data_IF_965172110457
#
_entry.id   IF_965172110457
#
_cell.length_a   1.000
_cell.length_b   1.000
_cell.length_c   1.000
_cell.angle_alpha   90.00
_cell.angle_beta   90.00
_cell.angle_gamma   90.00
#
_symmetry.space_group_name_H-M   'P 1'
#
loop_
_entity.id
_entity.type
_entity.pdbx_description
1 polymer ?
#
# COMPACT_ATOMS: atom_id res chain seq x y z
N UNK A 1 -25.72 -13.58 -7.13
CA UNK A 1 -25.10 -14.48 -6.18
C UNK A 1 -24.56 -13.70 -4.51
N UNK A 2 -24.34 -14.44 -3.87
CA UNK A 2 -24.32 -13.19 -2.28
C UNK A 2 -22.87 -12.21 -3.06
N UNK A 3 -23.51 -11.12 -3.61
CA UNK A 3 -22.71 -9.98 -4.06
C UNK A 3 -21.37 -10.03 -2.55
N UNK A 4 -20.18 -9.99 -3.19
CA UNK A 4 -18.90 -9.20 -3.17
C UNK A 4 -19.42 -7.88 -3.61
N UNK A 5 -18.89 -6.76 -2.38
CA UNK A 5 -18.82 -5.19 -3.55
C UNK A 5 -17.22 -4.66 -2.80
N UNK A 6 -16.67 -3.96 -3.55
CA UNK A 6 -15.61 -3.51 -3.29
C UNK A 6 -16.09 -1.64 -3.31
N UNK A 7 -15.52 -1.15 -2.78
CA UNK A 7 -15.83 0.46 -2.36
C UNK A 7 -14.46 0.96 -1.71
N UNK A 8 -13.64 2.18 -3.04
CA UNK A 8 -12.72 2.48 -2.94
C UNK A 8 -12.73 3.81 -3.06
N UNK A 9 -11.88 5.09 -2.69
CA UNK A 9 -11.84 6.43 -2.79
C UNK A 9 -12.74 7.27 -2.34
N UNK A 10 -13.42 6.79 -1.08
CA UNK A 10 -14.52 7.32 -0.93
C UNK A 10 -14.05 7.96 1.01
N UNK A 11 -13.17 7.63 1.35
CA UNK A 11 -12.46 8.01 2.69
C UNK A 11 -12.14 9.38 2.68
N UNK A 12 -11.60 10.02 1.81
CA UNK A 12 -11.54 11.67 2.00
C UNK A 12 -12.61 12.47 2.28
N UNK A 13 -13.59 12.01 0.97
CA UNK A 13 -14.87 12.66 1.13
C UNK A 13 -16.07 12.29 1.90
N UNK A 14 -16.40 11.20 2.36
CA UNK A 14 -17.23 10.47 2.53
C UNK A 14 -17.07 9.67 3.98
N UNK A 15 -16.08 9.99 4.79
CA UNK A 15 -15.45 9.16 6.17
C UNK A 15 -14.25 9.98 6.64
N UNK A 16 -14.83 11.35 7.19
CA UNK A 16 -13.26 12.04 7.58
C UNK A 16 -12.96 11.70 9.07
N UNK A 17 -14.07 11.01 9.56
CA UNK A 17 -13.07 9.98 11.18
C UNK A 17 -12.09 9.13 10.05
N UNK A 18 -12.81 8.32 9.62
CA UNK A 18 -11.86 7.23 8.87
C UNK A 18 -10.22 8.03 8.07
N UNK A 19 -10.29 9.42 7.40
CA UNK A 19 -9.63 9.49 6.96
C UNK A 19 -8.49 10.75 7.99
N UNK A 20 -8.96 11.16 8.85
CA UNK A 20 -8.51 11.52 10.28
C UNK A 20 -7.77 10.36 10.93
N UNK A 21 -7.85 9.36 10.82
CA UNK A 21 -7.64 8.35 11.88
C UNK A 21 -6.18 7.59 11.07
N UNK A 22 -6.48 7.59 9.47
CA UNK A 22 -5.21 6.94 8.96
C UNK A 22 -4.07 8.07 8.36
N UNK A 23 -4.59 9.23 9.18
CA UNK A 23 -3.84 10.28 9.32
C UNK A 23 -3.07 10.86 10.48
N UNK A 24 -3.32 9.86 11.26
CA UNK A 24 -2.95 10.44 12.60
C UNK A 24 -1.69 9.99 13.02
N UNK A 25 -0.77 10.87 13.82
CA UNK A 25 0.60 10.58 13.96
C UNK A 25 0.49 9.28 15.01
N UNK A 26 -0.09 9.12 15.94
CA UNK A 26 -0.17 7.92 17.19
C UNK A 26 -0.64 6.73 16.26
N UNK A 27 -1.16 6.66 15.22
CA UNK A 27 -1.84 5.45 14.05
C UNK A 27 -0.62 4.91 13.05
N UNK A 28 -0.10 6.33 12.93
CA UNK A 28 0.90 6.30 11.74
C UNK A 28 2.48 5.42 12.34
N UNK A 29 2.52 5.81 13.82
CA UNK A 29 3.69 5.58 14.84
C UNK A 29 3.94 4.02 14.86
N UNK A 30 2.52 2.97 15.33
CA UNK A 30 2.32 1.89 15.30
C UNK A 30 2.33 1.33 14.37
N UNK A 31 2.16 1.59 13.53
CA UNK A 31 1.80 0.93 12.05
C UNK A 31 3.46 0.69 11.48
N UNK A 32 4.01 2.07 11.75
CA UNK A 32 5.59 2.06 11.43
C UNK A 32 6.56 0.90 12.26
N UNK A 33 6.13 1.09 13.51
CA UNK A 33 7.11 -0.06 14.19
C UNK A 33 6.74 -1.32 14.21
N UNK A 34 5.83 -1.50 13.85
CA UNK A 34 5.01 -3.18 13.31
C UNK A 34 5.85 -3.36 12.07
N UNK A 35 5.79 -2.51 11.55
CA UNK A 35 6.53 -3.08 9.80
C UNK A 35 7.68 -2.54 9.86
N UNK A 36 8.38 -2.35 11.00
CA UNK A 36 9.97 -1.97 10.84
C UNK A 36 10.77 -1.12 10.09
N UNK A 37 10.06 0.06 9.31
CA UNK A 37 10.04 1.38 8.55
C UNK A 37 8.81 2.63 8.85
N UNK A 38 9.43 3.53 8.37
CA UNK A 38 8.79 4.44 8.47
C UNK A 38 7.30 4.85 7.46
N UNK A 39 6.07 4.69 7.40
CA UNK A 39 5.13 4.38 6.88
C UNK A 39 3.84 5.50 6.76
N UNK A 40 3.81 5.82 5.04
CA UNK A 40 2.65 6.63 5.70
C UNK A 40 1.65 5.94 4.29
N UNK A 41 0.18 6.40 4.07
CA UNK A 41 -0.76 6.36 3.36
C UNK A 41 -0.18 6.05 2.37
N UNK A 42 -0.32 5.64 1.42
CA UNK A 42 0.26 4.87 -0.06
C UNK A 42 -0.04 6.43 -1.13
N UNK A 43 -1.81 6.74 -0.87
CA UNK A 43 -2.65 7.35 -1.66
C UNK A 43 -3.86 7.45 -0.42
N UNK A 44 -4.80 8.98 -0.86
CA UNK A 44 -6.15 8.90 0.33
C UNK A 44 -6.85 8.18 -0.73
N UNK A 45 -7.18 7.89 -2.25
CA UNK A 45 -7.19 6.94 -3.43
C UNK A 45 -7.62 5.67 -2.81
N UNK A 46 -6.29 5.00 -1.17
CA UNK A 46 -5.98 3.74 -1.12
C UNK A 46 -6.41 3.59 0.41
N UNK A 47 -7.07 4.46 1.41
CA UNK A 47 -7.74 4.90 2.46
C UNK A 47 -8.89 3.97 2.67
N UNK A 48 -8.65 2.81 3.26
CA UNK A 48 -9.71 2.29 4.02
C UNK A 48 -10.39 1.62 2.88
N UNK A 49 -9.88 1.11 1.41
CA UNK A 49 -10.34 -0.01 0.66
C UNK A 49 -11.58 -0.96 1.03
N UNK A 50 -12.90 -0.83 1.04
CA UNK A 50 -13.40 -1.67 1.87
C UNK A 50 -14.33 -2.88 1.18
N UNK A 51 -13.87 -3.66 1.49
CA UNK A 51 -14.22 -5.33 1.10
C UNK A 51 -15.71 -5.37 1.72
N UNK A 52 -16.87 -5.97 1.46
CA UNK A 52 -18.04 -6.30 1.75
C UNK A 52 -18.47 -7.71 0.61
N UNK A 53 -18.71 -8.59 1.81
CA UNK A 53 -19.27 -9.74 1.39
C UNK A 53 -20.40 -10.09 2.51
N UNK A 54 -21.72 -10.25 1.49
CA UNK A 54 -23.07 -10.79 2.18
C UNK A 54 -22.86 -12.25 2.17
N UNK A 55 -23.90 -12.30 3.27
CA UNK A 55 -24.01 -13.88 3.42
C UNK A 55 -25.67 -14.22 2.57
N UNK A 56 -25.78 -15.17 2.91
CA UNK A 56 -27.07 -15.97 2.05
C UNK A 56 -28.09 -14.90 2.09
N UNK A 57 -28.17 -14.85 2.61
CA UNK A 57 -29.66 -13.67 2.84
C UNK A 57 -29.31 -12.17 1.98
N UNK A 58 -28.43 -12.28 1.93
CA UNK A 58 -27.89 -10.89 1.27
C UNK A 58 -28.03 -9.56 1.73
N UNK A 59 -28.55 -8.72 1.11
CA UNK A 59 -28.61 -7.25 2.73
C UNK A 59 -29.85 -7.59 3.35
N UNK A 60 -30.48 -8.50 3.24
CA UNK A 60 -31.93 -8.95 4.01
C UNK A 60 -31.27 -9.35 5.20
N UNK A 61 -29.61 -9.66 4.72
CA UNK A 61 -29.30 -10.22 6.34
C UNK A 61 -28.03 -9.46 6.88
N UNK A 62 -27.94 -8.23 6.43
CA UNK A 62 -27.27 -7.29 6.88
C UNK A 62 -27.52 -6.87 8.30
N UNK A 63 -26.20 -6.71 9.31
CA UNK A 63 -27.06 -6.26 10.51
C UNK A 63 -27.41 -7.50 11.63
N UNK A 64 -27.84 -8.59 11.15
CA UNK A 64 -28.76 -9.37 11.89
C UNK A 64 -27.17 -10.46 12.63
N UNK A 65 -27.80 -9.90 14.28
CA UNK A 65 -26.52 -10.84 14.66
C UNK A 65 -27.21 -12.22 14.71
N UNK A 66 -26.27 -12.51 14.52
CA UNK A 66 -26.27 -14.25 14.44
C UNK A 66 -26.81 -14.80 12.89
N UNK A 67 -25.95 -15.31 12.37
CA UNK A 67 -26.62 -16.19 10.64
C UNK A 67 -26.66 -17.54 11.43
N UNK A 68 -27.94 -18.14 11.04
CA UNK A 68 -27.99 -19.98 11.39
C UNK A 68 -26.82 -20.43 10.51
N UNK A 69 -26.03 -21.27 11.43
CA UNK A 69 -25.21 -22.09 10.87
C UNK A 69 -25.90 -23.46 9.67
N UNK A 70 -25.42 -22.81 8.14
CA UNK A 70 -26.18 -24.15 7.46
C UNK A 70 -24.83 -24.99 7.05
N UNK A 71 -24.84 -26.21 7.37
CA UNK A 71 -23.58 -27.63 7.17
C UNK A 71 -23.92 -27.08 5.54
N UNK A 72 -23.21 -25.86 5.08
CA UNK A 72 -22.98 -26.40 3.03
C UNK A 72 -21.50 -27.17 3.50
N UNK A 73 -21.68 -28.43 2.47
CA UNK A 73 -20.04 -29.02 2.05
C UNK A 73 -19.92 -28.68 0.80
N UNK A 74 -20.20 -27.05 0.15
CA UNK A 74 -19.54 -26.97 -0.58
C UNK A 74 -18.43 -26.00 -0.56
N UNK A 75 -17.22 -26.96 -1.41
CA UNK A 75 -15.74 -25.79 -1.77
C UNK A 75 -16.20 -24.87 -2.58
N UNK A 76 -16.47 -23.52 -1.19
CA UNK A 76 -16.44 -22.16 -2.12
C UNK A 76 -15.21 -21.87 -2.74
N UNK A 77 -15.04 -21.50 -3.99
CA UNK A 77 -14.19 -20.98 -5.01
C UNK A 77 -13.76 -19.77 -3.79
N UNK A 78 -12.00 -19.89 -3.96
CA UNK A 78 -11.18 -18.83 -3.60
C UNK A 78 -11.96 -17.56 -3.98
N UNK A 79 -12.45 -16.38 -3.13
CA UNK A 79 -13.39 -15.20 -2.68
C UNK A 79 -11.71 -14.03 -4.14
N UNK A 80 -10.78 -14.39 -3.55
CA UNK A 80 -9.85 -14.04 -4.40
C UNK A 80 -8.84 -15.01 -4.87
N UNK A 81 -8.34 -14.53 -5.75
CA UNK A 81 -7.47 -15.50 -6.32
C UNK A 81 -5.85 -15.41 -6.01
N UNK A 82 -4.72 -16.10 -6.03
CA UNK A 82 -3.77 -15.91 -5.40
C UNK A 82 -2.76 -14.94 -5.87
N UNK A 83 -2.16 -14.02 -5.39
CA UNK A 83 -2.14 -12.82 -5.63
C UNK A 83 -0.95 -11.92 -4.75
N UNK A 84 -0.62 -10.95 -5.31
CA UNK A 84 0.40 -9.96 -4.67
C UNK A 84 -0.17 -8.43 -4.27
N UNK A 85 -0.39 -7.78 -3.01
CA UNK A 85 -1.35 -6.57 -3.45
C UNK A 85 -0.38 -5.72 -4.43
N UNK A 86 -0.83 -4.66 -4.92
CA UNK A 86 -0.16 -3.69 -5.61
C UNK A 86 0.59 -2.73 -4.78
N UNK A 87 1.05 -2.34 -3.48
CA UNK A 87 1.55 -1.54 -2.53
C UNK A 87 2.18 -2.75 -1.86
N UNK A 88 3.30 -2.16 -1.33
CA UNK A 88 4.24 -2.77 -0.41
C UNK A 88 3.97 -3.10 0.83
N UNK A 89 3.10 -2.50 1.42
CA UNK A 89 2.47 -2.76 3.15
C UNK A 89 0.83 -2.30 2.92
N UNK A 90 -0.06 -3.26 3.67
CA UNK A 90 -1.07 -2.93 3.98
C UNK A 90 -1.71 -3.50 5.02
N UNK A 91 -2.91 -2.45 5.93
CA UNK A 91 -3.22 -2.91 7.01
C UNK A 91 -4.59 -3.31 6.56
N UNK A 92 -5.14 -4.44 7.43
CA UNK A 92 -6.09 -5.09 6.81
C UNK A 92 -6.95 -5.06 8.13
N UNK A 93 -8.21 -4.00 8.18
CA UNK A 93 -9.18 -4.01 9.87
C UNK A 93 -10.15 -5.25 9.85
N UNK A 94 -10.57 -6.23 10.47
CA UNK A 94 -12.09 -6.54 10.28
C UNK A 94 -13.10 -5.46 11.28
N UNK A 95 -13.81 -5.07 10.25
CA UNK A 95 -15.31 -4.49 10.84
C UNK A 95 -16.15 -5.16 11.48
N UNK A 96 -16.43 -6.76 10.62
CA UNK A 96 -17.43 -7.38 11.00
C UNK A 96 -17.16 -8.21 12.23
N UNK A 97 -18.08 -8.87 13.10
CA UNK A 97 -18.16 -9.48 14.03
C UNK A 97 -17.85 -10.94 13.55
N UNK A 98 -16.47 -11.16 13.83
CA UNK A 98 -15.99 -12.81 13.59
C UNK A 98 -15.57 -13.78 14.27
N UNK A 99 -16.18 -13.78 15.46
CA UNK A 99 -16.58 -14.33 16.42
C UNK A 99 -17.39 -15.87 16.20
N UNK A 100 -17.94 -15.51 15.24
CA UNK A 100 -18.50 -17.54 15.09
C UNK A 100 -18.33 -17.73 13.09
N UNK A 101 -16.90 -16.97 12.52
CA UNK A 101 -16.52 -17.33 11.09
C UNK A 101 -16.30 -18.37 11.31
N UNK A 102 -16.45 -18.98 9.90
CA UNK A 102 -15.82 -20.37 9.47
C UNK A 102 -15.25 -20.27 8.29
N UNK A 103 -13.74 -20.19 8.64
CA UNK A 103 -13.32 -20.53 7.32
C UNK A 103 -12.48 -18.58 6.68
N UNK A 104 -12.40 -18.30 6.45
CA UNK A 104 -11.88 -17.19 5.90
C UNK A 104 -10.74 -16.74 5.88
N UNK A 105 -9.87 -18.00 6.47
CA UNK A 105 -8.58 -17.20 6.98
C UNK A 105 -7.63 -16.92 5.66
N UNK A 106 -6.38 -16.16 5.85
CA UNK A 106 -5.97 -15.45 4.81
C UNK A 106 -4.26 -16.57 4.47
N UNK A 107 -4.07 -17.15 3.38
CA UNK A 107 -3.20 -18.56 3.09
C UNK A 107 -2.34 -17.70 2.55
N UNK A 108 -1.19 -17.91 2.93
CA UNK A 108 0.23 -17.39 2.84
C UNK A 108 1.56 -18.23 2.05
N UNK A 109 2.01 -17.73 1.45
CA UNK A 109 3.01 -18.31 0.37
C UNK A 109 4.57 -18.07 1.02
N UNK A 110 5.12 -18.94 1.68
CA UNK A 110 6.50 -19.07 2.05
C UNK A 110 7.60 -18.98 1.16
N UNK A 111 8.79 -18.46 1.25
CA UNK A 111 9.90 -18.50 0.14
C UNK A 111 10.00 -19.86 -0.11
N UNK A 112 9.82 -21.08 1.00
CA UNK A 112 9.87 -22.29 0.93
C UNK A 112 9.03 -23.46 -0.40
N UNK A 113 7.96 -22.63 -0.33
CA UNK A 113 6.84 -22.43 -1.77
C UNK A 113 5.79 -23.60 -0.44
N UNK A 114 5.92 -23.58 1.16
CA UNK A 114 5.10 -23.93 1.98
C UNK A 114 4.29 -22.86 1.72
N UNK A 115 2.63 -23.23 2.79
CA UNK A 115 1.50 -22.14 2.83
C UNK A 115 1.64 -22.48 4.28
N UNK A 116 0.46 -21.33 4.85
CA UNK A 116 0.54 -21.19 6.04
C UNK A 116 -0.52 -20.06 6.03
N UNK A 117 -1.71 -20.59 6.98
CA UNK A 117 -2.86 -20.58 7.33
C UNK A 117 -3.09 -19.35 8.59
N UNK A 118 -3.60 -18.09 8.23
CA UNK A 118 -3.26 -17.30 9.03
C UNK A 118 -5.06 -16.55 9.44
N UNK A 119 -5.41 -17.19 10.91
CA UNK A 119 -6.59 -16.62 11.39
C UNK A 119 -6.66 -15.02 11.16
N UNK A 120 -8.01 -14.99 10.36
CA UNK A 120 -8.07 -13.45 10.13
C UNK A 120 -8.58 -12.86 11.30
N UNK A 121 -8.26 -11.19 11.33
CA UNK A 121 -7.95 -10.71 13.12
C UNK A 121 -9.66 -10.18 13.20
N UNK A 122 -10.05 -10.40 14.56
CA UNK A 122 -11.23 -10.27 14.91
C UNK A 122 -11.64 -8.41 14.97
N UNK A 123 -12.99 -8.42 15.32
CA UNK A 123 -13.72 -6.99 14.92
C UNK A 123 -13.12 -6.23 15.76
N UNK A 124 -12.57 -4.93 15.33
CA UNK A 124 -11.36 -3.70 15.83
C UNK A 124 -10.48 -4.58 15.48
N UNK A 125 -9.55 -5.73 15.30
CA UNK A 125 -8.22 -6.34 15.26
C UNK A 125 -7.61 -5.32 13.83
N UNK A 126 -6.80 -5.49 13.55
CA UNK A 126 -5.87 -5.24 12.35
C UNK A 126 -4.50 -6.18 12.13
N UNK A 127 -4.93 -6.59 11.21
CA UNK A 127 -2.61 -7.20 10.11
C UNK A 127 -2.46 -6.67 9.54
N UNK A 128 -1.28 -6.11 9.66
CA UNK A 128 -0.24 -5.64 8.81
C UNK A 128 0.24 -6.81 7.84
N UNK A 129 0.66 -6.60 6.65
CA UNK A 129 0.98 -7.37 5.49
C UNK A 129 1.87 -6.84 4.37
N UNK A 130 3.20 -7.45 4.21
CA UNK A 130 3.93 -7.07 2.91
C UNK A 130 3.26 -7.52 1.83
N UNK A 131 2.22 -7.11 1.77
CA UNK A 131 1.24 -7.26 0.78
C UNK A 131 1.70 -7.16 -1.04
N UNK A 132 2.51 -6.53 -1.43
CA UNK A 132 3.51 -6.68 -2.82
C UNK A 132 4.90 -8.10 -2.72
N UNK A 133 4.96 -8.17 -1.16
CA UNK A 133 6.23 -9.26 -1.49
C UNK A 133 5.77 -10.61 -1.59
N UNK A 134 4.72 -11.23 -0.49
CA UNK A 134 3.85 -11.89 -0.36
C UNK A 134 2.58 -12.57 -0.70
N UNK A 135 2.77 -13.60 -1.35
CA UNK A 135 1.64 -14.52 -2.44
C UNK A 135 0.84 -14.78 -1.17
N UNK A 136 -0.62 -14.56 -1.56
CA UNK A 136 -1.39 -14.85 -0.77
C UNK A 136 -3.08 -15.11 -1.55
N UNK A 137 -3.91 -15.41 -0.40
CA UNK A 137 -5.00 -15.54 -0.94
C UNK A 137 -6.19 -15.76 0.38
N UNK A 138 -7.29 -15.37 -0.03
CA UNK A 138 -8.26 -15.20 1.20
C UNK A 138 -9.45 -16.07 0.61
N UNK A 139 -9.45 -17.47 1.75
CA UNK A 139 -10.50 -18.39 1.88
C UNK A 139 -12.20 -17.65 1.83
N UNK A 140 -12.88 -18.46 1.17
CA UNK A 140 -14.20 -17.80 1.45
C UNK A 140 -14.60 -18.03 3.43
N UNK A 141 -15.44 -17.71 3.66
CA UNK A 141 -15.84 -17.38 4.76
C UNK A 141 -17.67 -18.08 4.90
N UNK A 142 -18.16 -18.86 5.55
CA UNK A 142 -19.36 -19.11 5.82
C UNK A 142 -19.71 -18.84 7.40
N UNK A 143 -21.19 -18.68 7.59
CA UNK A 143 -21.48 -18.64 9.25
C UNK A 143 -21.50 -17.35 9.52
N UNK A 144 -21.42 -16.16 8.78
CA UNK A 144 -21.37 -15.20 8.88
C UNK A 144 -22.46 -14.40 8.42
N UNK A 145 -23.37 -13.10 8.96
CA UNK A 145 -24.52 -12.45 7.96
C UNK A 145 -23.72 -11.73 6.95
N UNK A 146 -22.48 -10.97 7.30
CA UNK A 146 -21.87 -10.10 6.33
C UNK A 146 -20.00 -10.39 6.60
N UNK A 147 -19.57 -10.15 5.94
CA UNK A 147 -17.62 -9.96 6.32
C UNK A 147 -17.26 -8.60 5.83
N UNK A 148 -17.08 -7.45 6.47
CA UNK A 148 -16.61 -6.19 5.89
C UNK A 148 -14.90 -6.36 6.74
N UNK A 149 -14.26 -5.52 5.55
CA UNK A 149 -12.76 -5.38 5.96
C UNK A 149 -12.75 -4.10 5.50
N UNK A 150 -11.72 -3.56 5.90
CA UNK A 150 -10.90 -2.35 5.37
C UNK A 150 -9.53 -2.46 5.14
N UNK A 151 -8.92 -2.11 3.66
CA UNK A 151 -7.69 -2.07 3.82
C UNK A 151 -6.91 -0.76 3.74
N UNK A 152 -5.89 -0.35 4.50
CA UNK A 152 -5.74 1.15 4.29
C UNK A 152 -3.88 0.21 3.47
N UNK A 153 -3.49 0.91 2.55
CA UNK A 153 -2.35 0.83 1.45
C UNK A 153 -1.52 1.41 2.23
N UNK A 154 -0.06 1.01 2.56
CA UNK A 154 1.04 1.86 2.58
C UNK A 154 2.24 2.12 2.04
N UNK A 155 2.98 3.01 1.92
CA UNK A 155 4.31 3.28 1.14
C UNK A 155 5.30 3.54 2.21
N UNK A 156 6.74 3.48 2.26
CA UNK A 156 7.56 4.29 2.90
C UNK A 156 7.60 5.40 2.97
N UNK A 157 7.97 6.20 3.80
CA UNK A 157 7.56 8.10 3.67
C UNK A 157 9.04 8.55 3.38
N UNK A 158 10.33 7.75 3.49
CA UNK A 158 11.74 8.42 2.91
C UNK A 158 11.59 7.81 1.19
N UNK A 159 12.16 9.09 0.55
CA UNK A 159 11.85 8.74 -1.05
C UNK A 159 12.95 8.27 -1.30
N UNK A 160 14.06 7.99 0.05
CA UNK A 160 15.63 6.96 -0.72
C UNK A 160 15.60 5.54 -0.76
N UNK A 161 14.05 5.22 0.21
CA UNK A 161 13.83 3.84 0.49
C UNK A 161 13.17 3.30 -1.06
N UNK A 162 13.11 1.89 -0.74
CA UNK A 162 12.20 0.91 -1.81
C UNK A 162 11.05 1.28 -2.19
N UNK A 163 10.16 2.16 -3.19
CA UNK A 163 8.65 1.64 -3.20
C UNK A 163 8.70 0.87 -4.47
N UNK A 164 8.17 -0.21 -4.56
CA UNK A 164 7.52 -0.77 -5.61
C UNK A 164 5.98 -0.84 -5.60
N UNK A 165 5.36 0.08 -5.15
CA UNK A 165 3.85 0.40 -5.46
C UNK A 165 3.32 0.20 -7.18
N UNK A 166 2.40 -0.08 -7.05
CA UNK A 166 1.71 -0.47 -8.43
C UNK A 166 0.07 -0.02 -8.51
N UNK A 167 -0.39 0.12 -10.00
CA UNK A 167 -1.41 0.59 -9.98
C UNK A 167 -2.25 -1.24 -10.46
N UNK A 168 -1.19 -2.24 -10.38
CA UNK A 168 -1.65 -3.52 -11.57
C UNK A 168 -2.87 -4.09 -11.15
N UNK A 169 -3.17 -4.34 -9.85
CA UNK A 169 -4.77 -4.87 -9.36
C UNK A 169 -5.13 -3.68 -8.94
N UNK A 170 -5.35 -2.73 -8.75
CA UNK A 170 -6.52 -1.60 -8.18
C UNK A 170 -6.88 -0.90 -9.11
N UNK A 171 -6.01 -0.85 -10.64
CA UNK A 171 -6.84 0.42 -11.67
C UNK A 171 -8.27 -0.23 -12.03
N UNK A 172 -8.39 -1.52 -12.49
CA UNK A 172 -9.65 -2.20 -12.79
C UNK A 172 -10.93 -2.11 -12.30
N UNK A 173 -10.43 -1.74 -10.47
CA UNK A 173 -11.34 -1.31 -9.46
C UNK A 173 -12.03 0.15 -9.16
N UNK A 174 -10.95 1.06 -10.17
CA UNK A 174 -10.90 2.51 -9.54
C UNK A 174 -11.38 3.62 -11.00
N UNK A 175 -11.95 4.85 -10.22
CA UNK A 175 -11.95 5.75 -10.92
C UNK A 175 -10.66 6.01 -11.63
N UNK A 176 -10.35 6.50 -12.96
CA UNK A 176 -8.87 6.17 -12.98
C UNK A 176 -8.81 7.90 -13.04
N UNK A 177 -9.13 8.68 -13.01
CA UNK A 177 -9.45 9.98 -13.16
C UNK A 177 -8.61 10.59 -11.74
N UNK A 178 -9.32 9.85 -11.09
CA UNK A 178 -8.81 10.22 -9.64
C UNK A 178 -7.84 9.30 -8.89
N UNK A 179 -7.67 8.25 -8.91
CA UNK A 179 -5.96 7.10 -8.93
C UNK A 179 -5.18 7.57 -9.80
N UNK A 180 -5.17 8.08 -10.87
CA UNK A 180 -4.33 8.77 -11.99
C UNK A 180 -3.51 10.90 -11.18
N UNK A 181 -4.70 10.82 -11.03
CA UNK A 181 -4.08 12.23 -10.28
C UNK A 181 -3.60 11.90 -9.33
N UNK A 182 -3.65 11.24 -8.13
CA UNK A 182 -3.00 11.05 -7.04
C UNK A 182 -1.54 10.37 -7.51
N UNK A 183 -1.46 9.21 -8.05
CA UNK A 183 -0.78 8.58 -8.60
C UNK A 183 0.46 9.36 -8.90
N UNK A 184 0.00 10.43 -10.03
CA UNK A 184 1.34 10.87 -10.85
C UNK A 184 1.94 12.07 -9.51
N UNK A 185 1.41 12.88 -8.73
CA UNK A 185 0.92 13.67 -8.12
C UNK A 185 2.08 13.15 -7.16
N UNK A 186 1.84 11.97 -6.46
CA UNK A 186 2.77 11.51 -5.46
C UNK A 186 4.07 11.31 -5.96
N UNK A 187 4.09 10.31 -7.14
CA UNK A 187 5.38 10.00 -8.17
C UNK A 187 5.98 11.36 -7.91
N UNK A 188 5.80 12.79 -8.40
CA UNK A 188 6.32 13.85 -9.21
C UNK A 188 6.94 14.62 -8.09
N UNK A 189 6.27 14.43 -6.58
CA UNK A 189 6.45 14.71 -5.37
C UNK A 189 8.16 14.06 -4.33
N UNK A 190 7.95 12.74 -5.17
CA UNK A 190 8.90 11.86 -4.62
C UNK A 190 10.25 11.82 -5.01
N UNK A 191 9.60 12.55 -6.79
CA UNK A 191 11.51 12.81 -7.62
C UNK A 191 11.51 14.14 -7.31
N UNK A 192 10.93 14.93 -6.70
CA UNK A 192 11.52 16.08 -6.53
C UNK A 192 12.08 16.17 -4.86
N UNK A 193 11.26 15.68 -4.40
CA UNK A 193 12.37 15.01 -2.98
C UNK A 193 13.55 14.42 -3.08
N UNK A 194 13.77 13.78 -4.14
CA UNK A 194 15.39 12.84 -4.76
C UNK A 194 16.24 14.03 -4.94
N UNK A 195 15.27 14.88 -6.15
CA UNK A 195 16.81 15.56 -6.15
C UNK A 195 16.64 16.49 -5.48
N UNK A 196 16.02 17.19 -4.36
CA UNK A 196 16.20 18.10 -3.54
C UNK A 196 17.72 17.29 -2.57
N UNK A 197 17.47 16.39 -1.85
CA UNK A 197 18.38 15.58 -1.03
C UNK A 197 20.04 15.11 -2.37
N UNK A 198 19.31 15.36 -3.76
CA UNK A 198 21.21 15.18 -4.61
C UNK A 198 21.55 16.22 -4.34
N UNK A 199 20.86 17.28 -4.37
CA UNK A 199 21.67 19.13 -4.58
C UNK A 199 21.95 18.82 -3.63
N UNK A 200 21.75 18.90 -2.08
CA UNK A 200 22.04 19.55 -1.14
C UNK A 200 23.43 18.43 -0.45
N UNK A 201 23.31 17.08 -1.00
CA UNK A 201 24.87 16.22 -0.87
C UNK A 201 25.70 16.84 -1.99
N UNK A 202 25.44 17.15 -2.77
CA UNK A 202 26.90 17.82 -3.87
C UNK A 202 27.06 18.93 -3.44
N UNK A 203 25.88 20.13 -2.88
CA UNK A 203 26.39 21.29 -1.93
C UNK A 203 27.35 20.82 -0.91
N UNK A 204 27.21 20.17 -0.03
CA UNK A 204 27.60 19.29 1.11
C UNK A 204 29.03 19.22 1.15
N UNK A 205 29.39 17.96 -0.40
CA UNK A 205 30.90 17.77 -0.83
C UNK A 205 30.97 19.08 -1.53
N UNK A 206 31.04 20.03 -1.94
CA UNK A 206 31.59 20.98 -2.42
C UNK A 206 31.92 22.01 -1.55
N UNK A 207 31.15 22.10 -0.33
CA UNK A 207 31.50 23.27 0.69
C UNK A 207 32.92 21.99 1.45
N UNK A 208 32.85 21.22 1.55
CA UNK A 208 33.82 20.12 2.19
C UNK A 208 34.90 20.37 1.34
N UNK A 209 35.16 20.00 0.33
CA UNK A 209 36.11 20.35 -0.82
C UNK A 209 37.03 21.68 -0.96
N UNK A 210 36.31 22.51 -1.11
CA UNK A 210 36.58 23.90 -0.79
C UNK A 210 37.60 24.19 0.45
N UNK A 211 37.09 23.77 1.48
CA UNK A 211 37.57 24.03 2.78
C UNK A 211 38.59 23.16 3.18
N UNK A 212 38.71 22.49 2.33
CA UNK A 212 40.25 21.27 2.07
C UNK A 212 41.34 21.51 1.16
N UNK A 213 40.45 22.38 -0.09
CA UNK A 213 41.63 22.66 -0.53
C UNK A 213 42.12 23.61 -1.37
N UNK A 214 41.08 24.92 -0.52
CA UNK A 214 41.17 26.41 -0.74
C UNK A 214 42.01 26.77 0.68
N UNK A 215 43.18 27.19 0.34
CA UNK A 215 43.61 28.12 2.10
C UNK A 215 43.02 29.42 2.35
N UNK A 216 42.23 30.00 1.57
CA UNK A 216 41.17 31.25 2.08
C UNK A 216 39.75 30.83 2.50
N UNK A 217 39.31 29.54 1.92
CA UNK A 217 38.10 28.81 2.37
C UNK A 217 36.93 29.52 1.25
N UNK A 218 37.20 30.06 -0.12
CA UNK A 218 36.64 30.51 -0.84
C UNK A 218 35.76 29.59 -2.21
N UNK A 219 34.58 29.80 -2.33
CA UNK A 219 34.14 29.63 -3.52
C UNK A 219 34.06 29.92 -4.65
N UNK A 220 34.15 28.90 -5.75
CA UNK A 220 34.43 28.86 -7.48
C UNK A 220 35.59 28.84 -8.05
N UNK A 221 36.97 28.52 -7.29
CA UNK A 221 37.66 27.68 -7.84
C UNK A 221 38.16 26.40 -7.24
N UNK A 222 37.16 25.33 -6.98
CA UNK A 222 37.54 24.18 -5.92
C UNK A 222 38.07 22.98 -6.91
N UNK A 223 39.42 22.65 -7.19
CA UNK A 223 40.22 21.96 -7.66
C UNK A 223 40.13 20.64 -7.64
N UNK A 224 39.23 20.37 -6.38
CA UNK A 224 39.24 18.96 -6.10
C UNK A 224 37.68 18.13 -6.88
N UNK A 225 37.40 17.36 -7.30
CA UNK A 225 36.53 16.73 -7.87
C UNK A 225 35.20 16.72 -6.98
N UNK A 226 34.32 17.26 -7.55
CA UNK A 226 33.03 17.69 -6.33
C UNK A 226 31.69 16.90 -7.15
N UNK A 227 31.81 16.20 -8.22
CA UNK A 227 31.09 15.95 -9.08
C UNK A 227 31.62 14.19 -9.57
N UNK A 228 30.97 12.89 -9.15
CA UNK A 228 31.55 11.60 -9.95
C UNK A 228 30.32 11.19 -10.99
N UNK A 229 30.74 11.87 -12.27
CA UNK A 229 29.82 11.75 -13.71
C UNK A 229 29.56 10.36 -13.54
N UNK A 230 29.72 9.27 -13.00
CA UNK A 230 29.24 7.90 -13.37
C UNK A 230 28.20 7.65 -12.38
N UNK A 231 28.41 8.08 -11.05
CA UNK A 231 27.45 8.39 -10.22
C UNK A 231 26.02 9.18 -10.87
N UNK A 232 26.47 10.31 -11.36
CA UNK A 232 25.14 11.40 -11.50
C UNK A 232 24.35 10.66 -12.37
N UNK A 233 25.52 9.88 -13.45
CA UNK A 233 24.21 8.97 -14.81
C UNK A 233 24.12 8.17 -13.35
N UNK A 234 24.14 7.19 -13.15
CA UNK A 234 23.63 6.14 -12.36
C UNK A 234 22.36 6.66 -11.82
N UNK A 235 22.37 8.05 -11.26
CA UNK A 235 21.28 8.36 -10.54
C UNK A 235 19.92 9.27 -11.47
N UNK A 236 20.38 9.33 -12.62
CA UNK A 236 19.66 9.97 -13.57
C UNK A 236 18.67 8.78 -14.52
N UNK A 237 19.59 7.33 -14.63
CA UNK A 237 18.84 6.39 -14.54
C UNK A 237 18.03 5.69 -13.83
N UNK A 238 18.17 5.72 -12.47
CA UNK A 238 17.05 5.38 -11.61
C UNK A 238 15.72 5.93 -12.08
N UNK A 239 16.19 7.35 -11.96
CA UNK A 239 14.91 8.35 -11.82
C UNK A 239 14.22 8.37 -13.13
N UNK A 240 15.27 7.86 -14.10
CA UNK A 240 14.38 7.46 -15.78
C UNK A 240 13.78 6.27 -15.13
N UNK A 241 14.18 5.42 -15.01
CA UNK A 241 13.10 4.07 -14.86
C UNK A 241 12.00 4.66 -13.54
N UNK A 242 12.03 4.82 -12.66
CA UNK A 242 11.11 5.47 -11.75
C UNK A 242 9.71 6.35 -12.55
N UNK A 243 10.13 6.97 -13.80
CA UNK A 243 9.32 7.85 -14.57
C UNK A 243 8.99 7.15 -15.53
N UNK A 244 9.61 6.25 -15.90
CA UNK A 244 8.94 5.32 -17.12
C UNK A 244 7.81 3.70 -16.57
N UNK A 245 8.34 3.79 -15.22
CA UNK A 245 7.04 2.84 -14.67
C UNK A 245 5.89 3.43 -14.20
N UNK A 246 6.11 4.99 -13.81
CA UNK A 246 5.11 6.39 -13.50
C UNK A 246 4.10 5.75 -14.95
N UNK A 247 5.06 5.81 -16.00
CA UNK A 247 3.29 6.17 -16.93
C UNK A 247 3.00 4.29 -17.09
N UNK A 248 3.62 3.73 -17.46
CA UNK A 248 3.53 2.55 -17.64
C UNK A 248 2.25 1.69 -16.80
N UNK A 249 2.25 2.37 -15.30
CA UNK A 249 0.86 2.11 -13.99
C UNK A 249 -0.54 2.86 -15.18
N UNK A 250 -0.23 3.60 -15.90
CA UNK A 250 -1.26 4.24 -16.45
C UNK A 250 -1.58 3.92 -18.17
N UNK A 251 -1.41 3.22 -18.37
CA UNK A 251 -1.50 2.23 -19.45
C UNK A 251 -2.95 2.20 -19.81
N UNK A 252 -3.43 2.35 -20.87
CA UNK A 252 -4.92 1.76 -21.50
C UNK A 252 -4.81 0.24 -20.57
N UNK A 253 -6.42 0.10 -19.78
CA UNK A 253 -6.91 -1.10 -19.67
C UNK A 253 -6.81 -1.86 -21.20
N UNK A 254 -6.17 -3.36 -21.03
CA UNK A 254 -6.93 -4.04 -22.41
C UNK A 254 -8.17 -4.68 -21.95
N UNK A 255 -8.75 -4.24 -23.36
CA UNK A 255 -10.36 -4.43 -23.48
C UNK A 255 -10.76 -5.68 -24.05
#
# INVERSE_FOLDING_TARGET
>A
MPGSVQIRGMAPRYAPFIHSFWHSPEVLRIISENAGVDLVPAMDYEISHTNVQLGPEGIKGFGKGKAKPKNGTGRAESIIEWHKDSHPFVCVVMLSDARNMLGGETELQGGDGRTLKVKSPQMGCAVILQGRYISHTALPTTNMPERITVVTSFRPRSPALLDETTNANVREESHLTELYYQWTTYRLEVLAQRARIAVEALREKYAQNVRESDKEGKSGLCRVETVNVAEVEKWVREQTVYLQQTLFEMRPLEQ
#
